data_IF_950227029924
#
_entry.id   IF_950227029924
#
_cell.length_a   1.000
_cell.length_b   1.000
_cell.length_c   1.000
_cell.angle_alpha   90.00
_cell.angle_beta   90.00
_cell.angle_gamma   90.00
#
_symmetry.space_group_name_H-M   'P 1'
#
loop_
_entity.id
_entity.type
_entity.pdbx_description
1 polymer ?
#
# COMPACT_ATOMS: atom_id res chain seq x y z
N UNK A 1 34.93 -0.63 -30.51
CA UNK A 1 33.11 -0.53 -29.82
C UNK A 1 33.20 -1.57 -29.43
N UNK A 2 33.48 -2.79 -29.99
CA UNK A 2 33.25 -4.17 -29.00
C UNK A 2 34.01 -5.21 -28.20
N UNK A 3 34.80 -3.86 -27.33
CA UNK A 3 35.28 -4.23 -26.34
C UNK A 3 35.11 -4.54 -24.59
N UNK A 4 34.16 -3.48 -24.80
CA UNK A 4 32.90 -3.06 -23.59
C UNK A 4 32.13 -4.24 -23.31
N UNK A 5 32.05 -5.23 -23.84
CA UNK A 5 31.06 -6.01 -23.92
C UNK A 5 31.09 -7.01 -22.81
N UNK A 6 32.31 -7.81 -22.37
CA UNK A 6 32.41 -8.29 -21.31
C UNK A 6 32.24 -7.76 -20.17
N UNK A 7 32.82 -6.07 -19.96
CA UNK A 7 32.28 -5.11 -19.03
C UNK A 7 30.97 -5.27 -18.43
N UNK A 8 30.28 -4.64 -19.36
CA UNK A 8 28.35 -4.81 -19.32
C UNK A 8 28.08 -6.04 -18.68
N UNK A 9 28.65 -7.56 -19.26
CA UNK A 9 28.10 -8.50 -18.69
C UNK A 9 29.00 -9.04 -17.17
N UNK A 10 29.97 -8.22 -17.15
CA UNK A 10 30.78 -8.79 -15.55
C UNK A 10 29.97 -7.93 -14.64
N UNK A 11 29.19 -7.12 -15.41
CA UNK A 11 28.64 -5.56 -14.41
C UNK A 11 27.47 -5.99 -13.99
N UNK A 12 26.45 -6.83 -15.13
CA UNK A 12 25.23 -6.96 -14.60
C UNK A 12 25.37 -8.64 -13.40
N UNK A 13 26.23 -9.47 -14.09
CA UNK A 13 26.34 -10.86 -13.55
C UNK A 13 26.92 -10.02 -11.76
N UNK A 14 27.52 -9.20 -11.52
CA UNK A 14 28.21 -8.34 -10.06
C UNK A 14 26.90 -8.12 -9.48
N UNK A 15 26.08 -7.34 -10.39
CA UNK A 15 25.04 -7.08 -9.75
C UNK A 15 23.82 -7.92 -8.69
N UNK A 16 23.87 -8.63 -10.20
CA UNK A 16 22.50 -9.61 -9.69
C UNK A 16 23.38 -10.83 -8.11
N UNK A 17 24.74 -10.86 -8.40
CA UNK A 17 25.41 -11.51 -7.25
C UNK A 17 25.30 -11.24 -6.11
N UNK A 18 25.65 -9.76 -6.14
CA UNK A 18 25.62 -8.69 -4.77
C UNK A 18 23.73 -8.61 -4.47
N UNK A 19 22.66 -8.56 -5.61
CA UNK A 19 21.53 -8.23 -4.94
C UNK A 19 21.08 -9.59 -4.18
N UNK A 20 21.40 -10.59 -4.55
CA UNK A 20 20.83 -12.12 -4.06
C UNK A 20 21.73 -12.35 -2.78
N UNK A 21 22.95 -12.10 -2.84
CA UNK A 21 24.03 -12.04 -1.91
C UNK A 21 23.36 -11.29 -0.30
N UNK A 22 22.70 -9.68 -0.95
CA UNK A 22 22.28 -8.95 0.08
C UNK A 22 21.19 -9.20 0.50
N UNK A 23 20.14 -9.57 -0.59
CA UNK A 23 18.80 -10.40 0.39
C UNK A 23 19.07 -11.97 0.86
N UNK A 24 19.97 -12.57 0.23
CA UNK A 24 20.08 -13.74 1.61
C UNK A 24 20.73 -13.67 2.60
N UNK A 25 21.47 -12.64 3.28
CA UNK A 25 22.02 -12.25 4.12
C UNK A 25 20.90 -11.34 4.90
N UNK A 26 20.40 -10.37 4.64
CA UNK A 26 19.28 -9.98 5.22
C UNK A 26 17.90 -10.66 5.63
N UNK A 27 17.50 -11.26 4.40
CA UNK A 27 16.30 -11.90 5.04
C UNK A 27 16.92 -12.91 5.65
N UNK A 28 17.66 -14.34 6.26
CA UNK A 28 18.48 -15.35 6.73
C UNK A 28 17.93 -14.91 8.24
N UNK A 29 18.65 -13.52 8.66
CA UNK A 29 18.53 -12.97 9.85
C UNK A 29 17.34 -12.91 10.69
N UNK A 30 16.28 -12.60 9.47
CA UNK A 30 14.87 -12.21 10.11
C UNK A 30 13.80 -13.63 10.66
N UNK A 31 14.19 -14.64 9.96
CA UNK A 31 13.37 -15.82 9.96
C UNK A 31 13.20 -16.25 11.38
N UNK A 32 12.33 -16.96 11.66
CA UNK A 32 11.59 -16.81 12.85
C UNK A 32 11.04 -18.88 12.61
N UNK A 33 10.96 -19.64 13.86
CA UNK A 33 10.45 -20.71 13.33
C UNK A 33 9.65 -21.31 14.72
N UNK A 34 8.31 -21.54 14.10
CA UNK A 34 7.35 -21.93 15.48
C UNK A 34 7.41 -23.43 15.67
N UNK A 35 7.77 -23.75 16.57
CA UNK A 35 7.15 -25.26 17.31
C UNK A 35 6.60 -25.44 17.94
N UNK A 36 5.07 -26.57 17.69
CA UNK A 36 4.41 -27.62 17.96
C UNK A 36 4.65 -28.42 18.55
N UNK A 37 4.82 -28.67 20.09
CA UNK A 37 5.13 -29.98 20.95
C UNK A 37 4.30 -30.35 21.83
N UNK A 38 3.89 -32.07 20.89
CA UNK A 38 3.31 -32.72 21.90
C UNK A 38 4.05 -34.08 22.54
N UNK A 39 3.65 -33.61 24.10
CA UNK A 39 4.77 -34.53 25.02
C UNK A 39 3.72 -34.79 26.10
N UNK A 40 4.12 -35.87 26.27
CA UNK A 40 3.38 -35.97 27.93
C UNK A 40 4.17 -35.62 29.24
N UNK A 41 5.41 -35.17 29.08
CA UNK A 41 6.66 -34.08 29.52
C UNK A 41 6.78 -32.48 29.33
N UNK A 42 5.33 -31.81 29.06
CA UNK A 42 5.19 -30.93 28.38
C UNK A 42 5.94 -29.87 29.37
N UNK A 43 5.04 -29.83 30.62
CA UNK A 43 6.13 -29.06 31.78
C UNK A 43 7.49 -28.86 31.97
N UNK A 44 8.19 -29.64 32.07
CA UNK A 44 9.82 -30.25 31.78
C UNK A 44 10.42 -29.17 31.02
N UNK A 45 9.39 -29.31 29.28
CA UNK A 45 9.66 -29.31 28.08
C UNK A 45 9.40 -27.53 28.23
N UNK A 46 8.63 -27.25 28.63
CA UNK A 46 7.91 -25.51 28.91
C UNK A 46 8.97 -25.12 29.70
N UNK A 47 9.40 -25.61 31.26
CA UNK A 47 10.44 -24.76 31.97
C UNK A 47 11.86 -25.08 31.59
N UNK A 48 12.68 -25.90 30.54
CA UNK A 48 14.00 -25.47 30.20
C UNK A 48 13.41 -24.76 29.00
N UNK A 49 12.55 -24.41 28.31
CA UNK A 49 12.72 -23.99 26.87
C UNK A 49 12.56 -22.12 27.51
N UNK A 50 11.94 -21.99 28.77
CA UNK A 50 11.84 -20.55 29.17
C UNK A 50 12.71 -20.34 30.14
N UNK A 51 13.73 -21.26 30.61
CA UNK A 51 14.84 -20.69 31.19
C UNK A 51 16.07 -20.24 30.53
N UNK A 52 15.46 -20.50 28.86
CA UNK A 52 16.43 -20.01 27.80
C UNK A 52 16.14 -18.16 27.40
N UNK A 53 15.01 -18.14 28.45
CA UNK A 53 14.46 -16.82 28.33
C UNK A 53 13.88 -16.33 26.97
N UNK A 54 13.04 -17.57 26.68
CA UNK A 54 12.14 -17.29 25.33
C UNK A 54 10.74 -17.86 25.71
N UNK A 55 9.52 -17.06 26.05
CA UNK A 55 8.45 -17.42 25.88
C UNK A 55 7.63 -18.54 25.41
N UNK A 56 6.65 -19.23 26.49
CA UNK A 56 6.64 -20.63 26.09
C UNK A 56 4.65 -20.30 26.07
N UNK A 57 4.15 -20.65 25.62
CA UNK A 57 2.47 -20.94 25.52
C UNK A 57 2.36 -22.39 25.43
N UNK A 58 1.42 -22.80 26.52
CA UNK A 58 0.86 -24.25 26.74
C UNK A 58 -0.65 -24.08 25.94
N UNK A 59 -1.20 -24.31 25.39
CA UNK A 59 -2.55 -24.84 24.35
C UNK A 59 -3.49 -26.09 25.43
N UNK A 60 -4.66 -25.71 25.65
CA UNK A 60 -5.10 -27.27 25.95
C UNK A 60 -5.84 -27.91 24.36
N UNK A 61 -5.74 -28.71 23.70
CA UNK A 61 -6.05 -29.42 22.91
C UNK A 61 -7.03 -30.80 23.03
N UNK A 62 -7.88 -31.81 22.57
CA UNK A 62 -8.19 -32.77 22.92
C UNK A 62 -7.95 -33.56 21.37
N UNK A 63 -7.24 -34.67 21.64
CA UNK A 63 -6.70 -35.57 20.65
C UNK A 63 -7.92 -36.12 19.70
N UNK A 64 -8.12 -35.84 18.81
CA UNK A 64 -9.91 -36.67 18.21
C UNK A 64 -10.06 -38.04 17.94
N UNK A 65 -8.85 -38.23 17.93
CA UNK A 65 -9.27 -39.96 17.46
C UNK A 65 -8.73 -40.55 18.43
N UNK A 66 -8.37 -40.13 19.83
CA UNK A 66 -7.72 -41.10 21.04
C UNK A 66 -8.74 -40.62 21.95
N UNK A 67 -9.92 -39.37 21.79
CA UNK A 67 -10.83 -38.66 22.84
C UNK A 67 -9.92 -38.03 24.24
N UNK A 68 -8.67 -38.35 24.20
CA UNK A 68 -7.74 -37.96 25.57
C UNK A 68 -7.33 -36.50 25.44
N UNK A 69 -7.65 -35.56 26.32
CA UNK A 69 -7.20 -34.56 26.31
C UNK A 69 -4.80 -34.13 26.33
N UNK A 70 -4.77 -33.03 25.66
CA UNK A 70 -3.49 -33.07 25.51
C UNK A 70 -2.80 -31.61 25.54
N UNK A 71 -1.97 -31.98 26.38
CA UNK A 71 -1.45 -29.89 25.80
C UNK A 71 -0.42 -29.68 24.68
N UNK A 72 -0.07 -28.68 24.73
CA UNK A 72 0.61 -28.69 23.18
C UNK A 72 1.50 -27.03 23.04
N UNK A 73 2.74 -27.61 23.56
CA UNK A 73 3.67 -26.51 24.07
C UNK A 73 3.90 -25.80 22.50
N UNK A 74 3.66 -24.35 22.44
CA UNK A 74 3.97 -23.71 21.04
C UNK A 74 5.16 -22.90 21.78
N UNK A 75 6.09 -22.40 21.18
CA UNK A 75 7.46 -21.86 21.34
C UNK A 75 7.82 -21.03 19.63
N UNK A 76 8.55 -19.76 19.57
CA UNK A 76 8.58 -19.00 18.69
C UNK A 76 10.28 -18.66 18.93
N UNK A 77 10.87 -19.04 18.05
CA UNK A 77 11.96 -19.00 18.53
C UNK A 77 13.01 -18.37 16.74
N UNK A 78 14.47 -17.66 17.21
CA UNK A 78 14.30 -17.86 15.54
C UNK A 78 15.42 -18.41 15.34
N UNK A 79 15.84 -18.78 14.19
CA UNK A 79 16.04 -20.06 13.24
C UNK A 79 17.60 -20.43 13.87
N UNK A 80 18.42 -20.01 13.87
CA UNK A 80 19.56 -20.19 14.53
C UNK A 80 19.29 -20.67 15.88
N UNK A 81 18.34 -20.30 16.68
CA UNK A 81 17.99 -21.47 17.80
C UNK A 81 17.11 -22.44 17.70
N UNK A 82 16.84 -22.47 16.84
CA UNK A 82 15.61 -23.92 16.15
C UNK A 82 16.61 -25.32 16.59
N UNK A 83 17.68 -24.96 16.26
CA UNK A 83 18.21 -26.37 16.38
C UNK A 83 18.57 -26.96 18.20
N UNK A 84 19.20 -26.15 18.76
CA UNK A 84 19.91 -26.03 20.38
C UNK A 84 17.98 -26.31 20.90
N UNK A 85 16.53 -25.64 20.52
CA UNK A 85 15.71 -26.18 21.33
C UNK A 85 14.91 -27.50 20.82
N UNK A 86 15.28 -27.63 19.43
CA UNK A 86 14.61 -28.85 19.36
C UNK A 86 15.46 -30.37 20.00
N UNK A 87 17.19 -30.54 20.04
CA UNK A 87 18.02 -30.85 21.03
C UNK A 87 17.32 -31.03 22.47
N UNK A 88 17.26 -29.99 22.91
CA UNK A 88 16.73 -29.79 24.15
C UNK A 88 15.13 -30.76 24.50
N UNK A 89 14.71 -30.37 23.61
CA UNK A 89 13.34 -31.03 23.65
C UNK A 89 13.63 -32.69 23.46
N UNK A 90 14.01 -33.47 22.40
CA UNK A 90 14.54 -34.18 22.32
C UNK A 90 15.57 -34.96 23.26
N UNK A 91 16.80 -34.23 24.31
CA UNK A 91 16.96 -35.01 25.35
C UNK A 91 16.16 -34.76 26.83
N UNK A 92 14.75 -34.21 26.33
CA UNK A 92 13.63 -34.32 27.51
C UNK A 92 12.89 -35.69 27.40
N UNK A 93 12.51 -35.30 26.06
CA UNK A 93 11.35 -36.81 25.20
C UNK A 93 12.13 -37.16 23.84
N UNK A 94 12.31 -37.94 24.38
CA UNK A 94 12.85 -38.68 22.72
C UNK A 94 11.77 -39.10 21.99
N UNK A 95 10.81 -39.04 22.03
CA UNK A 95 9.38 -39.64 21.72
C UNK A 95 8.69 -38.50 21.38
N UNK A 96 8.54 -37.06 21.66
CA UNK A 96 7.87 -36.22 21.81
C UNK A 96 7.63 -35.58 20.20
N UNK A 97 6.04 -35.53 19.72
CA UNK A 97 5.73 -35.34 18.60
C UNK A 97 6.07 -33.89 18.42
N UNK A 98 6.87 -33.17 17.49
CA UNK A 98 7.80 -32.12 17.48
C UNK A 98 7.09 -31.62 15.19
N UNK A 99 6.10 -30.82 15.68
CA UNK A 99 5.68 -29.96 13.93
C UNK A 99 6.89 -28.44 14.46
N UNK A 100 7.64 -28.43 13.18
CA UNK A 100 8.26 -27.48 13.25
C UNK A 100 7.83 -26.24 11.60
N UNK A 101 7.40 -25.18 11.94
CA UNK A 101 7.05 -24.35 11.01
C UNK A 101 8.08 -23.25 10.38
N UNK A 102 8.28 -22.26 9.51
CA UNK A 102 8.56 -21.16 9.24
C UNK A 102 8.05 -20.05 9.14
N UNK A 103 8.01 -19.46 10.34
CA UNK A 103 7.12 -17.98 10.29
C UNK A 103 7.53 -16.56 9.72
N UNK A 104 7.03 -16.12 8.70
CA UNK A 104 7.51 -14.72 8.85
C UNK A 104 6.88 -13.81 9.26
N UNK A 105 7.34 -12.89 9.43
CA UNK A 105 6.87 -11.05 10.88
C UNK A 105 6.64 -11.77 11.80
N UNK A 106 7.21 -12.57 12.51
CA UNK A 106 7.25 -12.38 14.07
C UNK A 106 7.58 -10.88 14.74
N UNK A 107 6.57 -10.35 14.97
CA UNK A 107 6.75 -9.09 16.25
C UNK A 107 6.37 -9.35 17.45
N UNK A 108 7.30 -8.52 18.22
CA UNK A 108 6.97 -8.25 20.16
C UNK A 108 8.52 -8.74 21.08
N UNK A 109 7.62 -8.54 22.20
CA UNK A 109 8.74 -9.04 23.03
C UNK A 109 9.67 -10.43 22.80
N UNK A 110 11.05 -10.18 22.62
CA UNK A 110 12.03 -11.30 21.87
C UNK A 110 12.03 -11.54 21.29
N UNK A 111 11.30 -10.64 19.52
CA UNK A 111 11.89 -10.90 18.06
C UNK A 111 12.11 -9.10 18.25
N UNK A 112 12.06 -8.85 16.79
CA UNK A 112 11.92 -7.57 16.25
C UNK A 112 10.41 -6.54 16.82
N UNK A 113 11.57 -5.82 17.36
CA UNK A 113 10.39 -4.73 17.61
C UNK A 113 9.45 -4.17 16.82
N UNK A 114 8.09 -4.12 16.59
CA UNK A 114 7.37 -3.17 15.59
C UNK A 114 7.95 -2.33 15.72
N UNK A 115 8.63 -1.53 14.59
CA UNK A 115 9.04 -0.84 14.23
C UNK A 115 7.76 0.61 14.30
N UNK A 116 7.13 1.13 15.28
CA UNK A 116 5.90 1.92 15.78
C UNK A 116 7.00 3.19 15.56
N UNK A 117 6.79 3.67 14.14
CA UNK A 117 8.23 4.60 13.94
C UNK A 117 7.32 5.55 15.09
N UNK A 118 8.14 6.55 16.07
CA UNK A 118 8.34 6.69 17.21
C UNK A 118 6.96 7.96 16.86
N UNK A 119 5.46 7.81 17.23
CA UNK A 119 4.72 8.39 17.33
C UNK A 119 5.04 9.74 18.07
N UNK A 120 5.01 10.81 16.66
CA UNK A 120 5.23 11.89 17.39
C UNK A 120 4.29 12.40 18.49
N UNK A 121 4.50 12.33 19.72
CA UNK A 121 3.28 12.40 20.72
C UNK A 121 2.70 13.96 20.36
N UNK A 122 1.41 13.93 20.31
CA UNK A 122 0.69 14.32 19.97
C UNK A 122 -0.53 14.58 18.75
N UNK A 123 0.42 13.98 17.66
CA UNK A 123 -0.50 14.01 16.92
C UNK A 123 -1.21 12.36 16.51
N UNK A 124 -2.72 13.26 15.76
CA UNK A 124 -3.41 11.77 15.47
C UNK A 124 -3.15 11.23 14.23
N UNK A 125 -2.94 10.24 13.59
CA UNK A 125 -2.59 9.35 12.60
C UNK A 125 -3.70 9.17 11.93
N UNK A 126 -3.49 9.49 10.56
CA UNK A 126 -4.35 8.79 9.78
C UNK A 126 -4.07 8.38 8.23
N UNK A 127 -4.60 7.37 8.13
CA UNK A 127 -3.85 6.71 6.81
C UNK A 127 -4.34 7.00 5.61
N UNK A 128 -3.34 7.66 4.34
CA UNK A 128 -3.82 7.63 3.00
C UNK A 128 -3.99 6.57 2.42
N UNK A 129 -4.77 6.34 1.81
CA UNK A 129 -4.64 4.76 0.40
C UNK A 129 -4.34 4.65 -0.31
N UNK A 130 -2.84 5.09 -0.50
CA UNK A 130 -2.35 5.67 -1.45
C UNK A 130 -0.43 5.02 -1.33
N UNK A 131 -0.06 4.56 -2.25
CA UNK A 131 1.55 4.63 -2.37
C UNK A 131 2.12 5.63 -3.24
N UNK A 132 1.64 6.61 -4.15
CA UNK A 132 2.22 7.63 -4.52
C UNK A 132 2.65 8.43 -4.20
N UNK A 133 4.30 8.81 -3.77
CA UNK A 133 4.89 9.71 -3.48
C UNK A 133 4.77 10.81 -3.58
N UNK A 134 4.36 11.49 -4.68
CA UNK A 134 3.96 12.95 -5.07
C UNK A 134 2.45 13.37 -4.82
N UNK A 135 1.53 12.44 -4.18
CA UNK A 135 0.13 12.75 -3.67
C UNK A 135 0.24 12.67 -2.66
N UNK A 136 1.36 11.65 -1.35
CA UNK A 136 1.86 11.79 0.00
C UNK A 136 2.32 12.71 0.52
N UNK A 137 3.05 13.75 -0.36
CA UNK A 137 4.10 14.88 -0.32
C UNK A 137 2.89 16.05 -0.31
N UNK A 138 2.26 16.26 -1.13
CA UNK A 138 1.27 17.10 -1.49
C UNK A 138 0.36 17.12 -0.06
N UNK A 139 0.04 15.85 0.01
CA UNK A 139 -0.82 15.93 1.51
C UNK A 139 -0.38 15.72 2.72
N UNK A 140 0.90 15.53 3.02
CA UNK A 140 1.49 15.87 4.07
C UNK A 140 2.25 17.22 4.39
N UNK A 141 1.86 18.18 3.36
CA UNK A 141 2.66 19.32 3.15
C UNK A 141 1.20 20.22 3.86
N UNK A 142 0.17 19.95 3.84
CA UNK A 142 -0.94 20.39 4.07
C UNK A 142 -1.89 20.02 5.62
N UNK A 143 -1.54 18.73 5.81
CA UNK A 143 -2.20 18.11 6.97
C UNK A 143 -0.95 17.74 7.91
N UNK A 144 0.33 17.40 7.36
CA UNK A 144 1.09 17.04 8.59
C UNK A 144 1.90 17.94 9.85
N UNK A 145 0.88 18.99 9.81
CA UNK A 145 1.42 20.00 11.24
C UNK A 145 0.35 18.93 12.62
N UNK A 146 -0.91 18.67 11.93
CA UNK A 146 -1.50 18.12 13.21
C UNK A 146 -2.03 16.96 12.62
N UNK A 147 -1.47 16.30 11.65
CA UNK A 147 -1.65 14.81 11.72
C UNK A 147 -0.38 13.75 11.02
N UNK A 148 -0.13 12.66 11.51
CA UNK A 148 1.03 11.89 11.14
C UNK A 148 0.14 10.99 9.69
N UNK A 149 0.69 11.61 8.78
CA UNK A 149 -0.09 10.84 7.39
C UNK A 149 0.97 9.77 6.93
N UNK A 150 0.29 8.56 6.66
CA UNK A 150 0.67 7.25 6.72
C UNK A 150 0.42 6.55 5.54
N UNK A 151 1.03 6.15 4.88
CA UNK A 151 0.75 5.40 2.81
C UNK A 151 0.68 3.80 3.48
N UNK A 152 -0.24 3.57 2.34
CA UNK A 152 -0.23 2.23 2.09
C UNK A 152 1.15 1.24 2.92
N UNK A 153 2.23 1.48 2.29
CA UNK A 153 3.48 1.21 2.87
C UNK A 153 3.62 1.02 4.11
N UNK A 154 3.66 2.16 4.88
CA UNK A 154 3.88 2.46 6.50
C UNK A 154 3.11 1.61 7.56
N UNK A 155 1.66 1.12 6.52
CA UNK A 155 1.18 0.44 7.42
C UNK A 155 1.49 -1.28 7.05
N UNK A 156 2.48 -1.51 6.19
CA UNK A 156 2.70 -2.59 5.49
C UNK A 156 1.48 -3.30 4.53
N UNK A 157 0.83 -2.71 3.83
CA UNK A 157 -0.23 -3.02 3.20
C UNK A 157 0.80 -3.32 1.51
N UNK A 158 0.67 -4.58 1.45
CA UNK A 158 1.32 -4.85 0.22
C UNK A 158 0.51 -5.29 -0.99
N UNK A 159 -0.81 -5.51 -0.93
CA UNK A 159 -1.79 -5.57 -1.43
C UNK A 159 -2.32 -4.47 -2.61
N UNK A 160 -2.80 -5.00 -3.47
CA UNK A 160 -3.31 -4.08 -4.50
C UNK A 160 -4.77 -4.00 -4.11
N UNK A 161 -5.45 -2.49 -3.94
CA UNK A 161 -6.74 -2.78 -3.65
C UNK A 161 -7.67 -2.77 -4.89
N UNK A 162 -8.66 -3.33 -4.92
CA UNK A 162 -9.43 -3.85 -6.00
C UNK A 162 -10.16 -1.99 -6.36
N UNK A 163 -10.00 -1.63 -7.64
CA UNK A 163 -11.26 -0.51 -7.84
C UNK A 163 -12.48 -0.99 -9.10
N UNK A 164 -13.64 -1.78 -8.25
CA UNK A 164 -14.15 -2.09 -9.14
C UNK A 164 -15.55 -1.71 -9.26
N UNK A 165 -15.86 -0.45 -8.42
CA UNK A 165 -17.01 0.33 -8.59
C UNK A 165 -16.86 1.40 -10.28
N UNK A 166 -18.17 1.46 -10.48
CA UNK A 166 -18.50 2.07 -11.51
C UNK A 166 -18.65 3.83 -11.28
N UNK A 167 -18.03 4.41 -10.18
CA UNK A 167 -17.96 5.72 -9.91
C UNK A 167 -16.61 6.21 -9.24
N UNK A 168 -16.40 7.77 -8.97
CA UNK A 168 -15.19 7.82 -8.37
C UNK A 168 -15.30 7.35 -6.69
N UNK A 169 -16.44 8.30 -6.38
CA UNK A 169 -16.98 7.91 -4.72
C UNK A 169 -16.87 6.49 -4.47
N UNK A 170 -17.44 5.49 -5.24
CA UNK A 170 -17.52 4.04 -4.74
C UNK A 170 -16.06 3.60 -4.95
N UNK A 171 -14.77 3.47 -5.78
CA UNK A 171 -13.72 3.32 -5.62
C UNK A 171 -12.96 3.83 -4.53
N UNK A 172 -12.59 5.58 -4.11
CA UNK A 172 -12.40 6.08 -3.60
C UNK A 172 -13.14 5.58 -2.18
N UNK A 173 -14.10 5.04 -1.95
CA UNK A 173 -14.76 4.21 -0.60
C UNK A 173 -14.35 2.94 -0.78
N UNK A 174 -14.08 2.02 -1.14
CA UNK A 174 -13.71 0.26 -1.44
C UNK A 174 -12.22 0.41 -0.96
N UNK A 175 -11.41 1.31 -1.37
CA UNK A 175 -9.88 2.10 -0.78
C UNK A 175 -9.82 2.31 0.35
N UNK A 176 -10.72 2.98 1.26
CA UNK A 176 -10.53 3.60 2.11
C UNK A 176 -11.30 2.20 3.28
N UNK A 177 -12.35 1.57 2.92
CA UNK A 177 -13.01 0.34 3.88
C UNK A 177 -12.09 -0.88 3.77
N UNK A 178 -11.03 -0.67 3.00
CA UNK A 178 -10.24 -2.05 2.91
C UNK A 178 -9.34 -1.65 4.57
N UNK A 179 -8.84 -0.36 4.12
CA UNK A 179 -7.88 0.33 4.90
C UNK A 179 -8.44 0.28 6.36
N UNK A 180 -9.61 0.47 6.79
CA UNK A 180 -10.01 0.36 7.72
C UNK A 180 -10.42 -0.86 8.07
N UNK A 181 -11.09 -1.78 7.08
CA UNK A 181 -11.06 -3.38 7.75
C UNK A 181 -10.28 -4.13 8.23
N UNK A 182 -9.37 -3.62 7.41
CA UNK A 182 -8.25 -4.94 7.39
C UNK A 182 -6.87 -4.12 8.51
N UNK A 183 -6.98 -2.92 8.76
CA UNK A 183 -5.94 -2.29 9.71
C UNK A 183 -6.00 -1.04 10.49
N UNK A 184 -7.82 -1.03 10.87
CA UNK A 184 -8.27 -0.59 11.46
C UNK A 184 -7.91 1.22 11.91
N UNK A 185 -7.28 1.76 11.21
CA UNK A 185 -6.95 3.22 10.94
C UNK A 185 -8.18 3.86 10.66
N UNK A 186 -8.14 5.18 11.03
CA UNK A 186 -8.88 6.48 10.37
C UNK A 186 -8.23 6.35 8.97
N UNK A 187 -8.82 6.69 7.94
CA UNK A 187 -8.07 7.06 6.48
C UNK A 187 -9.07 7.44 5.62
N UNK A 188 -8.48 7.60 4.73
CA UNK A 188 -8.91 8.42 3.43
C UNK A 188 -7.85 7.53 2.19
N UNK A 189 -9.19 7.47 1.18
CA UNK A 189 -8.54 7.89 -0.17
C UNK A 189 -9.15 8.16 -1.41
N UNK A 190 -8.14 8.87 -2.30
CA UNK A 190 -8.85 9.43 -3.96
C UNK A 190 -9.09 8.01 -4.41
N UNK A 191 -9.95 9.12 -5.33
CA UNK A 191 -9.98 8.71 -7.20
C UNK A 191 -10.19 9.79 -7.63
N UNK A 192 -10.15 9.74 -8.91
CA UNK A 192 -9.67 11.13 -9.98
C UNK A 192 -9.97 10.39 -11.00
N UNK A 193 -11.01 10.79 -11.85
CA UNK A 193 -11.51 10.91 -13.30
C UNK A 193 -11.05 12.18 -14.53
N UNK A 194 -11.22 11.91 -15.65
CA UNK A 194 -11.56 12.88 -16.67
C UNK A 194 -12.87 12.74 -17.22
N UNK A 195 -14.02 14.01 -16.97
CA UNK A 195 -15.15 13.68 -17.66
C UNK A 195 -15.57 14.00 -18.90
N UNK A 196 -15.86 13.71 -20.06
CA UNK A 196 -16.15 14.81 -21.47
C UNK A 196 -17.86 14.26 -21.20
N UNK A 197 -18.16 15.96 -21.42
CA UNK A 197 -19.71 15.84 -21.92
C UNK A 197 -20.08 15.29 -23.21
N UNK A 198 -19.46 15.24 -24.24
CA UNK A 198 -19.78 14.77 -24.88
C UNK A 198 -20.13 13.40 -25.17
N UNK A 199 -18.63 12.98 -24.06
CA UNK A 199 -19.10 11.19 -24.13
C UNK A 199 -19.55 11.22 -23.05
N UNK A 200 -20.30 11.75 -22.10
CA UNK A 200 -21.61 10.78 -21.32
C UNK A 200 -20.84 10.91 -19.95
N UNK A 201 -19.43 11.74 -20.07
CA UNK A 201 -19.01 11.52 -18.81
C UNK A 201 -17.45 10.94 -18.82
N UNK A 202 -17.24 9.53 -19.94
CA UNK A 202 -16.01 9.04 -20.10
C UNK A 202 -15.50 9.87 -20.75
N UNK A 203 -14.11 9.61 -20.19
CA UNK A 203 -13.19 8.44 -19.85
C UNK A 203 -13.61 7.91 -18.15
N UNK A 204 -13.80 8.69 -17.20
CA UNK A 204 -14.46 9.28 -15.67
C UNK A 204 -13.28 7.89 -15.04
N UNK A 205 -14.27 6.89 -14.35
CA UNK A 205 -13.65 5.84 -13.59
C UNK A 205 -12.15 5.08 -14.39
N UNK A 206 -12.54 5.31 -15.98
CA UNK A 206 -11.80 4.66 -16.59
C UNK A 206 -10.47 5.63 -16.91
N UNK A 207 -10.19 6.75 -16.70
CA UNK A 207 -9.61 7.52 -16.80
C UNK A 207 -8.15 6.77 -17.16
N UNK A 208 -7.48 6.29 -15.61
CA UNK A 208 -5.61 5.32 -16.00
C UNK A 208 -5.55 4.26 -16.94
N UNK A 209 -6.88 3.76 -17.22
CA UNK A 209 -6.62 2.57 -18.22
C UNK A 209 -7.81 2.31 -19.37
N UNK A 210 -8.33 4.04 -19.84
CA UNK A 210 -9.30 4.25 -21.09
C UNK A 210 -9.14 3.20 -22.18
N UNK A 211 -7.52 2.69 -22.77
CA UNK A 211 -7.31 2.32 -23.72
C UNK A 211 -7.26 1.25 -23.48
N UNK A 212 -7.78 0.29 -22.40
CA UNK A 212 -7.70 -0.84 -22.11
C UNK A 212 -6.04 -1.22 -21.83
N UNK A 213 -6.00 -2.50 -21.56
CA UNK A 213 -4.37 -3.12 -20.77
C UNK A 213 -4.50 -3.07 -19.85
N UNK A 214 -2.96 -3.53 -19.08
CA UNK A 214 -2.96 -3.46 -17.78
C UNK A 214 -1.73 -2.53 -17.41
N UNK A 215 -1.86 -1.21 -18.21
CA UNK A 215 -0.97 -0.56 -17.61
C UNK A 215 -1.66 1.28 -17.84
N UNK A 216 -1.17 1.99 -17.24
CA UNK A 216 -1.54 3.34 -17.40
C UNK A 216 -0.31 4.21 -18.23
N UNK A 217 -0.80 3.81 -18.95
CA UNK A 217 -0.53 4.16 -20.80
C UNK A 217 -0.59 5.46 -21.41
N UNK A 218 -0.43 6.74 -20.90
CA UNK A 218 -1.09 7.98 -20.97
C UNK A 218 -1.48 8.36 -22.19
N UNK A 219 -0.28 7.93 -23.12
CA UNK A 219 -0.37 8.20 -24.66
C UNK A 219 -1.81 7.41 -25.45
N UNK A 220 -1.63 6.56 -25.51
CA UNK A 220 -2.63 5.35 -25.83
C UNK A 220 -3.95 6.21 -25.29
N UNK A 221 -4.11 6.36 -24.12
CA UNK A 221 -5.55 6.88 -23.79
C UNK A 221 -5.95 8.43 -24.00
N UNK A 222 -4.89 9.41 -23.89
CA UNK A 222 -5.28 10.42 -24.90
C UNK A 222 -5.61 9.95 -26.32
N UNK A 223 -4.99 9.57 -27.24
CA UNK A 223 -5.31 9.25 -28.47
C UNK A 223 -6.52 9.07 -28.51
N UNK A 224 -7.03 7.22 -27.84
CA UNK A 224 -8.12 6.95 -27.61
C UNK A 224 -9.13 8.28 -27.57
N UNK A 225 -8.69 9.09 -26.22
CA UNK A 225 -10.11 10.08 -25.73
C UNK A 225 -10.03 11.51 -27.77
N UNK A 226 -9.24 11.40 -27.74
CA UNK A 226 -9.08 12.43 -29.03
C UNK A 226 -9.64 11.83 -30.44
N UNK A 227 -9.43 10.95 -30.58
CA UNK A 227 -9.85 9.95 -31.57
C UNK A 227 -11.92 9.87 -31.34
N UNK A 228 -12.33 9.02 -29.74
CA UNK A 228 -14.04 9.65 -29.46
C UNK A 228 -14.09 10.89 -30.24
N UNK A 229 -14.08 12.35 -29.65
CA UNK A 229 -14.10 13.20 -29.83
C UNK A 229 -13.45 14.19 -31.17
N UNK A 230 -13.07 13.24 -32.25
CA UNK A 230 -12.83 14.16 -33.19
C UNK A 230 -14.08 14.59 -34.09
N UNK A 231 -15.49 14.10 -33.97
CA UNK A 231 -16.67 14.24 -34.79
C UNK A 231 -17.47 15.21 -33.69
N UNK A 232 -16.67 16.07 -32.81
CA UNK A 232 -17.58 16.43 -31.26
C UNK A 232 -17.28 17.65 -31.68
N UNK A 233 -18.34 18.59 -31.46
CA UNK A 233 -18.42 19.69 -31.36
C UNK A 233 -18.16 20.28 -30.31
N UNK A 234 -18.98 19.26 -29.29
CA UNK A 234 -18.62 19.63 -27.75
C UNK A 234 -17.18 19.73 -27.21
N UNK A 235 -16.07 20.04 -26.88
CA UNK A 235 -15.32 19.72 -26.46
C UNK A 235 -14.93 19.84 -24.45
N UNK A 236 -16.27 20.48 -24.16
CA UNK A 236 -16.54 20.18 -22.54
C UNK A 236 -16.26 19.77 -21.68
N UNK A 237 -15.09 19.51 -20.67
CA UNK A 237 -14.56 18.33 -20.12
C UNK A 237 -14.00 19.12 -18.24
N UNK A 238 -14.06 18.37 -17.28
CA UNK A 238 -13.98 18.39 -15.94
C UNK A 238 -12.73 17.35 -16.11
N UNK A 239 -11.85 17.42 -15.11
CA UNK A 239 -11.12 17.06 -13.87
C UNK A 239 -11.74 16.55 -12.92
N UNK A 240 -12.18 15.95 -12.35
CA UNK A 240 -12.98 15.72 -10.86
C UNK A 240 -12.24 14.85 -10.04
N UNK A 241 -11.90 15.39 -8.73
CA UNK A 241 -11.28 14.10 -7.71
C UNK A 241 -12.13 14.09 -6.54
N UNK A 242 -12.67 12.88 -6.00
CA UNK A 242 -13.28 12.09 -5.22
C UNK A 242 -12.56 11.85 -4.09
N UNK A 243 -12.29 12.66 -2.74
CA UNK A 243 -11.74 11.79 -1.43
C UNK A 243 -12.82 11.29 -0.60
N UNK A 244 -12.79 9.91 -0.60
CA UNK A 244 -13.89 9.27 0.79
C UNK A 244 -12.93 9.01 2.16
N UNK A 245 -13.48 9.89 3.02
CA UNK A 245 -12.72 9.55 4.29
C UNK A 245 -13.60 8.93 5.48
N UNK A 246 -13.07 8.31 5.96
CA UNK A 246 -13.62 7.13 7.05
C UNK A 246 -13.02 7.83 8.39
N UNK A 247 -13.80 8.46 9.53
CA UNK A 247 -13.00 9.08 10.59
C UNK A 247 -14.17 8.91 11.71
N UNK A 248 -13.67 8.22 12.87
CA UNK A 248 -14.54 7.96 13.84
C UNK A 248 -15.33 7.11 13.36
N UNK A 249 -15.40 5.82 12.45
CA UNK A 249 -15.98 5.76 12.09
C UNK A 249 -17.60 5.75 11.33
N UNK A 250 -17.53 7.46 10.79
CA UNK A 250 -18.50 7.64 10.07
C UNK A 250 -17.31 8.21 8.78
N UNK A 251 -18.30 7.82 7.80
CA UNK A 251 -17.60 7.91 6.32
C UNK A 251 -17.95 9.50 6.29
N UNK A 252 -17.18 10.26 5.37
CA UNK A 252 -17.51 11.33 4.65
C UNK A 252 -16.84 11.38 3.23
N UNK A 253 -17.39 12.83 1.92
CA UNK A 253 -17.05 12.58 1.22
C UNK A 253 -16.45 14.37 0.94
N UNK A 254 -15.31 14.41 -0.20
CA UNK A 254 -14.69 15.81 -0.63
C UNK A 254 -14.60 15.72 -1.76
N UNK A 255 -15.44 16.54 -2.65
CA UNK A 255 -14.92 16.51 -4.30
C UNK A 255 -14.65 17.72 -4.62
N UNK A 256 -13.48 17.96 -5.33
CA UNK A 256 -12.84 18.92 -6.28
C UNK A 256 -12.79 18.06 -7.97
N UNK A 257 -13.79 19.48 -8.46
CA UNK A 257 -13.73 19.51 -10.19
C UNK A 257 -13.07 21.13 -10.68
N UNK A 258 -12.42 20.98 -11.57
CA UNK A 258 -11.96 21.84 -12.15
C UNK A 258 -12.57 21.69 -13.63
N UNK A 259 -13.35 22.59 -14.41
CA UNK A 259 -13.87 22.79 -15.68
C UNK A 259 -12.98 23.11 -16.57
N UNK A 260 -13.14 22.58 -18.37
CA UNK A 260 -12.15 23.32 -19.42
C UNK A 260 -12.94 22.61 -20.59
N UNK A 261 -11.94 22.19 -21.23
CA UNK A 261 -12.02 21.90 -22.82
C UNK A 261 -11.01 20.87 -22.86
N UNK A 262 -11.29 20.33 -23.76
CA UNK A 262 -9.97 19.22 -24.87
C UNK A 262 -9.39 19.56 -25.93
N UNK A 263 -8.53 19.68 -25.76
CA UNK A 263 -7.38 20.60 -27.12
C UNK A 263 -8.05 19.09 -28.47
N UNK A 264 -7.71 19.47 -29.80
CA UNK A 264 -7.74 18.48 -30.93
C UNK A 264 -6.42 18.39 -30.49
N UNK A 265 -5.24 18.62 -30.42
CA UNK A 265 -3.75 18.07 -30.41
C UNK A 265 -3.18 18.33 -29.24
N UNK A 266 -2.40 17.35 -28.71
CA UNK A 266 -0.83 17.69 -27.47
C UNK A 266 -0.64 18.99 -27.23
N UNK A 267 -0.68 19.67 -26.53
CA UNK A 267 0.59 20.76 -26.11
C UNK A 267 1.12 20.68 -24.54
N UNK A 268 2.50 21.30 -24.99
CA UNK A 268 3.34 20.83 -23.72
C UNK A 268 4.13 19.79 -23.54
N UNK A 269 4.99 19.68 -22.91
CA UNK A 269 5.61 18.37 -22.74
C UNK A 269 5.55 18.12 -20.90
N UNK A 270 5.18 18.94 -20.27
CA UNK A 270 5.17 18.60 -18.68
C UNK A 270 3.72 17.95 -18.44
N UNK A 271 3.79 17.68 -16.89
CA UNK A 271 2.41 16.82 -16.47
C UNK A 271 2.10 15.54 -16.56
N UNK A 272 1.13 14.45 -16.42
CA UNK A 272 0.62 13.70 -16.68
C UNK A 272 -0.72 13.10 -16.86
N UNK A 273 -0.94 11.96 -17.95
CA UNK A 273 -2.19 11.48 -18.10
C UNK A 273 -2.73 12.24 -18.97
N UNK A 274 -3.72 13.19 -19.12
CA UNK A 274 -4.27 13.73 -19.71
C UNK A 274 -3.96 15.67 -19.59
N UNK A 275 -2.73 15.74 -18.91
CA UNK A 275 -2.48 17.74 -18.99
C UNK A 275 -2.19 17.73 -20.29
N UNK A 276 -1.72 17.09 -21.05
CA UNK A 276 -1.44 17.76 -22.71
C UNK A 276 -2.54 18.25 -23.79
N UNK A 277 -4.13 18.11 -23.04
CA UNK A 277 -4.95 17.76 -24.17
C UNK A 277 -5.89 18.90 -23.03
N UNK A 278 -5.71 19.03 -22.40
CA UNK A 278 -6.86 19.66 -21.71
C UNK A 278 -6.44 21.08 -20.84
N UNK A 279 -7.13 22.23 -21.35
CA UNK A 279 -7.26 23.57 -20.95
C UNK A 279 -7.92 23.99 -19.91
N UNK A 280 -7.33 24.22 -18.56
CA UNK A 280 -8.91 24.47 -17.83
C UNK A 280 -9.70 26.03 -18.35
N UNK A 281 -10.71 26.31 -17.68
CA UNK A 281 -11.71 27.84 -17.51
C UNK A 281 -10.53 28.39 -17.15
N UNK A 282 -10.98 29.92 -17.75
CA UNK A 282 -10.02 31.54 -17.47
C UNK A 282 -8.01 31.04 -17.98
N UNK A 283 -7.87 29.88 -18.78
CA UNK A 283 -6.87 30.17 -19.22
C UNK A 283 -6.84 29.36 -20.86
N UNK A 284 -5.61 30.18 -21.19
CA UNK A 284 -5.08 29.39 -22.65
C UNK A 284 -4.37 28.81 -23.01
N UNK A 285 -3.85 27.92 -22.11
CA UNK A 285 -2.85 26.53 -22.20
C UNK A 285 -3.12 25.72 -21.22
N UNK A 286 -2.59 24.43 -21.65
CA UNK A 286 -2.60 23.46 -21.32
C UNK A 286 -2.64 23.38 -20.13
N UNK A 287 -3.07 22.17 -18.91
CA UNK A 287 -1.91 22.09 -17.47
C UNK A 287 -0.64 21.51 -18.22
N UNK A 288 -0.10 20.98 -19.27
CA UNK A 288 0.64 20.70 -18.94
C UNK A 288 2.09 21.73 -19.51
N UNK A 289 0.96 23.20 -20.10
CA UNK A 289 1.74 23.91 -20.25
C UNK A 289 2.12 25.17 -19.24
N UNK A 290 0.85 25.10 -18.46
CA UNK A 290 1.35 25.92 -16.91
C UNK A 290 1.99 25.85 -16.27
N UNK A 291 2.24 24.35 -16.19
CA UNK A 291 3.22 23.68 -15.05
C UNK A 291 2.98 23.50 -13.63
N UNK A 292 3.68 23.12 -12.88
CA UNK A 292 2.92 22.37 -11.59
C UNK A 292 2.87 23.28 -11.11
N UNK A 293 3.60 24.37 -10.61
CA UNK A 293 2.62 25.20 -9.86
C UNK A 293 1.75 25.93 -9.92
N UNK A 294 1.42 26.48 -11.13
CA UNK A 294 -0.13 26.63 -11.04
C UNK A 294 -0.76 25.58 -11.28
N UNK A 295 -0.73 24.56 -11.41
CA UNK A 295 -1.78 23.46 -11.50
C UNK A 295 -1.68 22.87 -10.21
N UNK A 296 -0.78 23.12 -9.05
CA UNK A 296 -1.48 22.40 -7.83
C UNK A 296 -1.73 23.46 -6.82
N UNK A 297 -2.10 24.55 -6.96
CA UNK A 297 -2.91 25.91 -7.13
C UNK A 297 -4.45 25.93 -6.88
N UNK A 298 -5.04 25.21 -8.23
CA UNK A 298 -6.40 25.28 -9.25
C UNK A 298 -6.94 23.73 -9.81
N UNK A 299 -6.12 22.62 -8.91
CA UNK A 299 -5.79 21.48 -9.84
C UNK A 299 -7.34 20.71 -8.78
N UNK A 300 -8.27 19.83 -9.52
CA UNK A 300 -9.50 19.42 -8.73
C UNK A 300 -9.18 18.74 -7.36
N UNK A 301 -7.61 18.17 -7.45
CA UNK A 301 -6.98 17.51 -6.15
C UNK A 301 -6.74 18.46 -5.22
N UNK A 302 -6.09 19.72 -5.42
CA UNK A 302 -6.25 20.86 -4.30
C UNK A 302 -7.23 21.26 -4.06
N UNK A 303 -8.16 21.84 -4.68
CA UNK A 303 -9.58 21.80 -4.36
C UNK A 303 -10.07 20.55 -2.97
N UNK A 304 -10.03 18.95 -3.55
CA UNK A 304 -10.92 18.62 -2.57
C UNK A 304 -9.31 18.25 -1.59
N UNK A 305 -8.66 18.30 -1.43
CA UNK A 305 -7.53 18.26 -0.18
C UNK A 305 -7.82 19.03 0.98
N UNK A 306 -8.58 20.82 -0.22
CA UNK A 306 -8.40 22.22 0.89
C UNK A 306 -9.86 21.50 1.79
N UNK A 307 -11.12 20.77 1.21
CA UNK A 307 -11.89 20.98 2.09
C UNK A 307 -11.72 19.81 2.98
N UNK A 308 -11.14 18.76 2.32
CA UNK A 308 -10.79 17.58 3.46
C UNK A 308 -10.13 18.19 5.04
N UNK A 309 -9.33 19.31 4.12
CA UNK A 309 -8.23 19.63 5.40
C UNK A 309 -9.40 20.42 6.58
N UNK A 310 -9.71 21.12 5.67
CA UNK A 310 -11.12 22.17 6.52
C UNK A 310 -11.58 21.36 7.38
N UNK A 311 -12.60 20.56 7.08
CA UNK A 311 -12.99 19.26 7.76
C UNK A 311 -12.21 18.84 9.12
N UNK A 312 -10.81 18.40 8.67
CA UNK A 312 -10.15 17.92 9.78
C UNK A 312 -9.71 19.04 10.61
N UNK A 313 -9.34 19.94 10.08
CA UNK A 313 -8.95 21.28 11.42
C UNK A 313 -9.94 22.18 12.19
N UNK A 314 -11.13 21.53 11.96
CA UNK A 314 -12.49 22.27 12.96
C UNK A 314 -12.94 21.30 13.67
#
# INVERSE_FOLDING_TARGET
VFHDWQRVVFGFATLIVSSVTLDFVVNKQRQSVQFLIFSRNYRKIADAINSTGRGVTVLDGTGWYTKTERKVVVVLVRKRESVNIFRMIKSIDPYAFVSMGNVQGVYGEGFDPIKARAMNKGKKTIVFASNNQHKLEEIRAILGDKFEIRSLEDIGCNSDIPETSGTLEGNALQKAEFVKKFYGYDCFADDTGLECDALGGEPGVLSARYAGGDGHDSEANMQKLLANLKDKDNRSAQFRTVIALIYNDKTYYFDGAVRGRITDEKKGNGGFGYDPIFVPDGYDKTFAELGSDVKNTISHRALAVDKLAKFLNA
#
